data_IF_765884261141
#
_entry.id   IF_765884261141
#
_cell.length_a   1.000
_cell.length_b   1.000
_cell.length_c   1.000
_cell.angle_alpha   90.00
_cell.angle_beta   90.00
_cell.angle_gamma   90.00
#
_symmetry.space_group_name_H-M   'P 1'
#
loop_
_entity.id
_entity.type
_entity.pdbx_description
1 polymer ?
#
# COMPACT_ATOMS: atom_id res chain seq x y z
N UNK A 1 33.83 -1.25 -13.95
CA UNK A 1 33.05 -1.91 -13.95
C UNK A 1 33.06 -3.19 -12.67
N UNK A 2 31.47 -3.20 -12.39
CA UNK A 2 31.25 -4.07 -11.58
C UNK A 2 31.48 -5.38 -11.61
N UNK A 3 32.03 -6.35 -11.74
CA UNK A 3 32.37 -7.87 -12.31
C UNK A 3 32.44 -8.60 -11.13
N UNK A 4 32.09 -9.77 -11.46
CA UNK A 4 32.32 -11.15 -9.88
C UNK A 4 33.21 -11.49 -9.76
N UNK A 5 34.46 -11.06 -10.53
CA UNK A 5 35.78 -11.20 -10.22
C UNK A 5 36.06 -10.19 -9.35
N UNK A 6 35.81 -9.14 -9.08
CA UNK A 6 35.80 -7.84 -8.37
C UNK A 6 35.14 -7.95 -6.72
N UNK A 7 33.79 -8.53 -7.08
CA UNK A 7 33.51 -8.86 -5.79
C UNK A 7 33.84 -9.97 -5.43
N UNK A 8 34.43 -11.23 -5.84
CA UNK A 8 35.52 -12.15 -5.12
C UNK A 8 36.52 -11.73 -4.84
N UNK A 9 37.25 -10.67 -5.28
CA UNK A 9 38.29 -10.53 -4.69
C UNK A 9 38.13 -9.53 -3.37
N UNK A 10 36.92 -8.55 -3.59
CA UNK A 10 36.33 -7.73 -2.62
C UNK A 10 36.36 -8.54 -1.46
N UNK A 11 35.66 -9.55 -1.38
CA UNK A 11 35.25 -10.41 -0.38
C UNK A 11 36.14 -11.60 -0.09
N UNK A 12 37.11 -11.55 -0.74
CA UNK A 12 38.60 -12.57 0.08
C UNK A 12 39.41 -10.95 0.59
N UNK A 13 39.24 -9.88 0.36
CA UNK A 13 39.72 -9.03 1.29
C UNK A 13 38.83 -8.65 2.36
N UNK A 14 37.91 -8.31 2.53
CA UNK A 14 37.12 -8.46 3.44
C UNK A 14 37.23 -10.09 4.66
N UNK A 15 37.47 -10.74 3.91
CA UNK A 15 37.90 -11.77 4.96
C UNK A 15 39.04 -12.18 5.65
N UNK A 16 40.26 -11.45 4.55
CA UNK A 16 41.71 -11.74 5.26
C UNK A 16 42.05 -9.95 6.33
N UNK A 17 40.85 -9.21 6.11
CA UNK A 17 41.17 -7.85 7.24
C UNK A 17 40.70 -8.00 8.21
N UNK A 18 39.58 -8.80 8.24
CA UNK A 18 38.51 -8.77 8.98
C UNK A 18 38.17 -10.60 9.69
N UNK A 19 38.37 -10.69 10.89
CA UNK A 19 38.74 -12.56 11.12
C UNK A 19 37.02 -12.90 11.61
N UNK A 20 36.05 -11.92 11.56
CA UNK A 20 35.03 -12.81 12.30
C UNK A 20 34.20 -13.04 10.92
N UNK A 21 34.94 -12.33 9.95
CA UNK A 21 34.67 -12.91 8.50
C UNK A 21 35.15 -14.15 7.57
N UNK A 22 36.14 -14.38 8.27
CA UNK A 22 37.02 -15.64 7.72
C UNK A 22 36.47 -16.77 7.08
N UNK A 23 35.04 -17.13 8.01
CA UNK A 23 34.54 -18.17 7.63
C UNK A 23 33.05 -18.22 7.19
N UNK A 24 32.79 -16.94 7.31
CA UNK A 24 30.99 -16.83 7.09
C UNK A 24 30.61 -15.94 5.49
N UNK A 25 29.92 -16.65 5.35
CA UNK A 25 29.47 -15.87 3.42
C UNK A 25 29.28 -14.34 3.67
N UNK A 26 29.82 -13.44 2.74
CA UNK A 26 29.33 -11.93 2.82
C UNK A 26 28.29 -11.77 2.30
N UNK A 27 27.12 -11.36 3.09
CA UNK A 27 25.71 -10.95 1.90
C UNK A 27 26.03 -8.87 1.44
N UNK A 28 25.56 -8.88 0.38
CA UNK A 28 25.58 -7.49 -0.42
C UNK A 28 24.16 -7.52 -0.15
N UNK A 29 23.99 -6.38 0.33
CA UNK A 29 22.49 -5.60 0.80
C UNK A 29 22.65 -4.54 -0.44
N UNK A 30 21.11 -4.74 -1.79
CA UNK A 30 20.99 -3.96 -2.45
C UNK A 30 19.36 -3.05 -2.36
N UNK A 31 19.85 -1.85 -2.09
CA UNK A 31 18.53 -1.06 -1.92
C UNK A 31 18.32 -0.94 -2.45
N UNK A 32 16.60 -0.65 -3.27
CA UNK A 32 15.62 -0.21 -4.57
C UNK A 32 16.61 -0.75 -6.13
N UNK A 33 16.25 -1.66 -5.91
CA UNK A 33 17.05 -2.58 -6.84
C UNK A 33 15.79 -2.49 -7.89
N UNK A 34 15.51 -1.28 -8.47
CA UNK A 34 13.76 -1.00 -9.35
C UNK A 34 14.15 -0.03 -9.81
N UNK A 35 13.22 -0.01 -10.73
CA UNK A 35 12.89 1.38 -12.18
C UNK A 35 12.23 2.09 -11.09
N UNK A 36 12.19 3.75 -11.35
CA UNK A 36 13.03 4.41 -11.97
C UNK A 36 14.47 4.75 -11.41
N UNK A 37 14.70 4.29 -10.02
CA UNK A 37 16.28 4.71 -9.59
C UNK A 37 17.52 3.40 -10.56
N UNK A 38 16.52 2.38 -10.39
CA UNK A 38 18.03 1.64 -11.64
C UNK A 38 17.51 1.42 -12.90
N UNK A 39 17.90 1.94 -13.98
CA UNK A 39 17.22 1.35 -15.31
C UNK A 39 16.87 0.29 -15.55
N UNK A 40 16.09 0.05 -16.11
CA UNK A 40 15.47 -2.12 -16.82
C UNK A 40 16.88 -2.25 -17.68
N UNK A 41 17.60 -1.70 -18.11
CA UNK A 41 18.69 -2.11 -19.21
C UNK A 41 20.07 -2.18 -18.45
N UNK A 42 19.97 -1.18 -16.98
CA UNK A 42 21.14 -1.16 -16.13
C UNK A 42 20.89 -2.64 -15.31
N UNK A 43 20.21 -2.71 -14.69
CA UNK A 43 19.61 -3.75 -14.27
C UNK A 43 19.68 -5.32 -15.09
N UNK A 44 19.70 -5.81 -16.07
CA UNK A 44 19.50 -6.65 -17.19
C UNK A 44 21.30 -6.92 -16.91
N UNK A 45 21.81 -6.19 -16.97
CA UNK A 45 23.64 -5.81 -17.05
C UNK A 45 24.08 -6.61 -15.76
N UNK A 46 23.34 -6.47 -14.71
CA UNK A 46 23.34 -6.72 -13.36
C UNK A 46 23.41 -8.23 -13.04
N UNK A 47 22.06 -8.86 -13.52
CA UNK A 47 21.19 -9.65 -13.26
C UNK A 47 22.23 -10.84 -13.20
N UNK A 48 22.98 -11.00 -14.31
CA UNK A 48 23.89 -12.38 -13.93
C UNK A 48 24.84 -12.39 -13.19
N UNK A 49 25.62 -11.33 -12.14
CA UNK A 49 26.07 -10.99 -10.99
C UNK A 49 25.57 -11.31 -9.70
N UNK A 50 24.19 -10.70 -9.97
CA UNK A 50 23.04 -10.83 -8.57
C UNK A 50 22.72 -12.21 -8.83
N UNK A 51 22.33 -12.58 -9.52
CA UNK A 51 21.15 -13.97 -9.14
C UNK A 51 22.24 -15.49 -9.56
N UNK A 52 23.62 -14.92 -10.18
CA UNK A 52 24.15 -16.22 -9.87
C UNK A 52 25.59 -16.12 -9.42
N UNK A 53 26.07 -15.76 -8.30
CA UNK A 53 26.94 -15.04 -7.04
C UNK A 53 27.96 -16.40 -7.42
N UNK A 54 29.14 -16.28 -7.78
CA UNK A 54 30.10 -17.16 -7.57
C UNK A 54 31.25 -16.65 -6.38
N UNK A 55 31.68 -17.52 -5.63
CA UNK A 55 33.02 -16.89 -5.16
C UNK A 55 32.82 -16.80 -3.69
N UNK A 56 31.61 -17.57 -3.25
CA UNK A 56 31.22 -17.26 -1.41
C UNK A 56 30.70 -15.80 -0.93
N UNK A 57 30.10 -15.29 -1.78
CA UNK A 57 28.83 -13.75 -2.00
C UNK A 57 27.92 -14.33 -2.01
N UNK A 58 26.71 -13.88 -1.41
CA UNK A 58 25.30 -13.33 -1.39
C UNK A 58 24.36 -12.16 -2.07
N UNK A 59 23.79 -12.27 -2.09
CA UNK A 59 22.74 -10.71 -2.20
C UNK A 59 21.92 -11.09 -1.54
N UNK A 60 21.23 -9.68 -0.90
CA UNK A 60 19.74 -9.28 -0.64
C UNK A 60 19.73 -8.08 -1.19
N UNK A 61 18.19 -8.29 -2.36
CA UNK A 61 17.97 -7.57 -2.73
C UNK A 61 16.58 -6.83 -2.27
N UNK A 62 16.18 -5.33 -2.25
CA UNK A 62 14.71 -5.22 -2.12
C UNK A 62 14.60 -4.24 -3.40
N UNK A 63 13.33 -4.51 -3.78
CA UNK A 63 12.70 -4.28 -4.59
C UNK A 63 11.41 -3.94 -4.85
N UNK A 64 10.49 -3.17 -5.92
CA UNK A 64 9.26 -3.38 -6.55
C UNK A 64 9.59 -4.53 -7.29
N UNK A 65 8.53 -5.74 -6.71
CA UNK A 65 8.19 -7.28 -7.84
C UNK A 65 8.11 -6.78 -9.43
N UNK A 66 7.09 -5.52 -9.52
CA UNK A 66 6.81 -5.30 -10.95
C UNK A 66 8.03 -4.50 -11.81
N UNK A 67 9.23 -3.95 -11.15
CA UNK A 67 10.03 -3.25 -11.66
C UNK A 67 11.63 -3.90 -11.75
N UNK A 68 11.29 -5.10 -11.37
CA UNK A 68 12.68 -5.94 -11.57
C UNK A 68 12.36 -6.59 -12.61
N UNK A 69 13.89 -6.46 -13.84
CA UNK A 69 13.98 -7.27 -15.08
C UNK A 69 14.27 -8.87 -14.70
N UNK A 70 13.41 -10.00 -15.38
CA UNK A 70 13.52 -11.03 -15.37
C UNK A 70 14.20 -11.55 -16.16
N UNK A 71 15.10 -10.94 -16.81
CA UNK A 71 15.55 -11.31 -17.92
C UNK A 71 17.10 -10.57 -17.80
N UNK A 72 18.49 -11.21 -18.39
CA UNK A 72 19.21 -10.69 -18.62
C UNK A 72 19.84 -9.89 -20.26
N UNK A 73 21.16 -8.99 -20.34
CA UNK A 73 21.28 -8.85 -21.70
C UNK A 73 21.69 -9.98 -22.85
N UNK A 74 21.51 -11.15 -22.38
CA UNK A 74 21.64 -12.05 -23.03
C UNK A 74 20.76 -12.99 -23.28
N UNK A 75 19.03 -12.63 -22.81
CA UNK A 75 17.92 -13.44 -23.22
C UNK A 75 17.92 -14.53 -21.71
N UNK A 76 19.04 -14.85 -20.86
CA UNK A 76 18.77 -15.56 -19.80
C UNK A 76 17.51 -15.25 -18.89
N UNK A 77 16.62 -16.03 -18.63
CA UNK A 77 15.54 -16.10 -17.88
C UNK A 77 16.06 -16.44 -16.69
N UNK A 78 15.55 -15.61 -15.63
CA UNK A 78 15.68 -15.75 -13.77
C UNK A 78 14.36 -15.98 -13.61
N UNK A 79 14.03 -17.31 -12.47
CA UNK A 79 12.80 -17.41 -12.07
C UNK A 79 13.01 -17.72 -10.38
N UNK A 80 11.99 -17.41 -10.09
CA UNK A 80 11.86 -17.99 -8.86
C UNK A 80 11.74 -19.01 -7.77
N UNK A 81 12.09 -19.20 -6.89
CA UNK A 81 12.70 -20.45 -6.33
C UNK A 81 13.64 -21.28 -6.96
N UNK A 82 14.03 -21.03 -8.44
CA UNK A 82 15.31 -21.80 -9.06
C UNK A 82 16.25 -20.74 -8.67
N UNK A 83 16.27 -19.77 -8.97
CA UNK A 83 17.50 -18.91 -9.33
C UNK A 83 17.71 -17.95 -8.47
N UNK A 84 16.44 -17.52 -7.69
CA UNK A 84 16.22 -16.59 -6.14
C UNK A 84 14.91 -16.92 -5.38
N UNK A 85 15.13 -16.75 -4.11
CA UNK A 85 13.96 -16.59 -3.52
C UNK A 85 13.40 -15.06 -3.24
N UNK A 86 12.20 -15.15 -3.46
CA UNK A 86 11.16 -13.74 -3.05
C UNK A 86 10.48 -14.21 -2.14
N UNK A 87 10.49 -12.53 -0.89
CA UNK A 87 9.98 -12.57 0.24
C UNK A 87 9.05 -11.62 -0.19
N UNK A 88 7.61 -11.80 -0.48
CA UNK A 88 6.81 -10.43 -0.33
C UNK A 88 6.38 -10.15 0.54
N UNK A 89 7.28 -8.81 1.25
CA UNK A 89 6.82 -8.22 2.52
C UNK A 89 5.64 -7.18 2.77
N UNK A 90 5.10 -7.06 1.56
CA UNK A 90 3.44 -6.42 1.31
C UNK A 90 2.78 -7.72 1.73
N UNK A 91 2.66 -8.90 1.21
CA UNK A 91 1.86 -10.16 1.15
C UNK A 91 2.07 -10.17 2.64
N UNK A 92 3.24 -10.41 3.56
CA UNK A 92 3.18 -10.93 4.82
C UNK A 92 2.57 -9.92 5.47
N UNK A 93 3.03 -8.77 5.92
CA UNK A 93 2.15 -7.48 6.30
C UNK A 93 0.68 -7.63 6.48
N UNK A 94 0.11 -7.75 4.56
CA UNK A 94 -1.51 -7.57 4.48
C UNK A 94 -2.21 -8.22 5.34
N UNK A 95 -1.71 -9.90 4.98
CA UNK A 95 -1.82 -11.07 5.33
C UNK A 95 -2.50 -11.44 6.78
N UNK A 96 -1.53 -10.81 7.73
CA UNK A 96 -1.33 -10.32 8.98
C UNK A 96 -2.01 -9.30 9.61
N UNK A 97 -2.73 -8.36 8.50
CA UNK A 97 -3.43 -7.09 9.03
C UNK A 97 -4.72 -7.72 8.99
N UNK A 98 -5.09 -8.59 7.47
CA UNK A 98 -6.34 -8.81 7.50
C UNK A 98 -6.79 -10.13 8.11
N UNK A 99 -5.67 -10.88 9.02
CA UNK A 99 -6.13 -12.66 9.51
C UNK A 99 -5.68 -12.22 11.30
N UNK A 100 -6.52 -11.81 11.64
CA UNK A 100 -7.36 -11.87 13.32
C UNK A 100 -5.84 -12.03 13.88
N UNK A 101 -4.82 -13.28 13.96
CA UNK A 101 -4.30 -13.52 14.17
C UNK A 101 -2.52 -13.22 14.61
N UNK A 102 -2.32 -12.33 13.51
CA UNK A 102 -1.26 -11.50 13.89
C UNK A 102 -1.27 -9.92 13.90
N UNK A 103 -2.07 -9.62 13.91
CA UNK A 103 -2.26 -8.12 13.93
C UNK A 103 -1.44 -7.68 15.68
N UNK A 104 -1.34 -8.59 16.47
CA UNK A 104 -0.96 -8.32 18.06
C UNK A 104 1.20 -8.70 17.12
N UNK A 105 1.34 -9.41 16.62
CA UNK A 105 2.80 -9.55 15.90
C UNK A 105 2.94 -7.86 15.56
N UNK A 106 2.42 -7.52 14.62
CA UNK A 106 3.31 -6.41 13.39
C UNK A 106 2.83 -4.87 14.66
N UNK A 107 2.18 -5.03 15.66
CA UNK A 107 1.80 -4.02 16.61
C UNK A 107 2.61 -4.12 17.65
N UNK A 108 3.47 -4.83 17.93
CA UNK A 108 4.56 -5.72 18.65
C UNK A 108 5.71 -4.43 18.36
N UNK A 109 5.85 -5.19 16.54
CA UNK A 109 7.24 -4.90 15.75
C UNK A 109 7.27 -3.29 15.43
N UNK A 110 5.98 -2.69 15.44
CA UNK A 110 6.05 -1.69 15.67
C UNK A 110 6.06 -0.54 17.12
N UNK A 111 5.27 -1.45 17.64
CA UNK A 111 5.62 -0.68 19.14
C UNK A 111 7.29 -0.44 19.44
N UNK A 112 7.89 -1.66 18.99
CA UNK A 112 9.18 -2.00 19.28
C UNK A 112 10.47 -0.67 18.44
N UNK A 113 10.02 -0.72 17.17
CA UNK A 113 10.48 0.39 16.39
C UNK A 113 10.24 1.97 16.82
N UNK A 114 9.15 2.62 17.97
CA UNK A 114 8.89 3.82 18.31
C UNK A 114 9.19 3.66 19.43
N UNK A 115 9.30 2.62 20.79
CA UNK A 115 10.07 2.32 21.53
C UNK A 115 11.66 2.81 21.70
N UNK A 116 12.21 2.34 20.28
CA UNK A 116 13.32 2.72 20.11
C UNK A 116 13.83 4.41 20.05
N UNK A 117 12.86 4.75 19.17
CA UNK A 117 12.59 6.01 18.47
C UNK A 117 12.37 7.09 19.48
N UNK A 118 11.42 6.67 21.12
CA UNK A 118 11.50 7.19 21.89
C UNK A 118 12.53 7.56 22.80
N UNK A 119 13.56 6.40 23.08
CA UNK A 119 14.20 6.14 23.94
C UNK A 119 15.77 7.30 23.82
N UNK A 120 15.48 7.85 22.16
CA UNK A 120 16.73 8.81 21.56
C UNK A 120 16.09 10.63 22.38
N UNK A 121 14.75 10.62 22.90
CA UNK A 121 14.41 11.84 23.19
C UNK A 121 14.21 11.25 24.71
N UNK A 122 14.72 12.20 25.90
CA UNK A 122 15.15 12.08 27.72
C UNK A 122 13.38 12.00 27.83
N UNK A 123 12.90 12.98 27.39
CA UNK A 123 11.22 13.28 26.98
C UNK A 123 10.41 12.52 27.33
N UNK A 124 10.68 11.55 26.29
CA UNK A 124 9.54 10.17 25.72
C UNK A 124 10.65 8.83 25.82
N UNK A 125 11.46 8.63 27.19
CA UNK A 125 12.30 7.39 26.92
C UNK A 125 11.36 6.67 27.47
N UNK A 126 10.32 6.65 28.24
CA UNK A 126 9.32 5.86 28.78
C UNK A 126 7.70 5.84 27.87
N UNK A 127 7.74 6.56 27.19
CA UNK A 127 6.33 6.90 26.11
C UNK A 127 6.79 5.41 25.47
N UNK A 128 5.31 4.93 25.35
CA UNK A 128 4.81 3.63 24.30
C UNK A 128 3.92 4.56 22.88
N UNK A 129 3.88 4.17 21.80
CA UNK A 129 2.95 4.30 21.04
C UNK A 129 1.33 4.87 21.38
N UNK A 130 1.23 3.96 22.04
CA UNK A 130 0.01 3.61 22.35
C UNK A 130 -0.06 5.26 23.37
N UNK A 131 0.55 5.24 24.36
CA UNK A 131 0.87 6.34 25.13
C UNK A 131 0.89 7.91 24.60
N UNK A 132 1.66 7.54 23.62
CA UNK A 132 1.41 8.86 22.76
C UNK A 132 0.46 9.34 22.06
N UNK A 133 -0.19 8.47 21.36
CA UNK A 133 -1.32 8.47 20.79
C UNK A 133 -2.85 8.67 21.63
N UNK A 134 -2.45 8.14 22.75
CA UNK A 134 -3.60 8.05 23.85
C UNK A 134 -4.65 6.94 23.16
N UNK A 135 -6.14 6.88 23.42
CA UNK A 135 -6.93 5.85 22.91
C UNK A 135 -6.65 5.34 21.69
N UNK A 136 -7.27 4.41 21.06
CA UNK A 136 -7.71 3.82 19.92
C UNK A 136 -9.09 3.71 19.82
N UNK A 137 -9.49 3.87 18.75
CA UNK A 137 -10.77 4.14 18.29
C UNK A 137 -11.41 2.24 18.21
N UNK A 138 -12.50 2.20 18.77
CA UNK A 138 -13.24 0.81 18.81
C UNK A 138 -14.30 1.14 18.65
N UNK A 139 -14.65 1.59 17.87
CA UNK A 139 -16.38 1.48 16.72
C UNK A 139 -16.06 0.80 15.59
N UNK A 140 -17.13 0.58 14.99
CA UNK A 140 -17.71 0.20 13.71
C UNK A 140 -17.07 1.14 12.67
N UNK A 141 -16.05 1.51 12.12
CA UNK A 141 -16.15 2.62 11.04
C UNK A 141 -17.04 2.84 9.91
N UNK A 142 -17.02 2.10 9.64
CA UNK A 142 -18.14 1.49 8.21
C UNK A 142 -19.29 2.07 8.75
N UNK A 143 -20.20 1.36 9.80
CA UNK A 143 -21.33 1.72 9.92
C UNK A 143 -21.55 3.16 10.61
N UNK A 144 -20.25 4.08 10.93
CA UNK A 144 -20.74 5.17 11.56
C UNK A 144 -20.42 6.18 10.36
N UNK A 145 -19.46 6.23 9.55
CA UNK A 145 -19.60 6.44 8.14
C UNK A 145 -21.14 6.85 7.78
N UNK A 146 -21.78 5.47 7.49
CA UNK A 146 -22.87 5.82 6.70
C UNK A 146 -24.47 6.59 7.67
N UNK A 147 -24.50 6.26 9.22
CA UNK A 147 -25.33 6.45 10.07
C UNK A 147 -25.02 8.39 9.88
N UNK A 148 -23.69 8.57 9.69
CA UNK A 148 -23.40 10.11 9.79
C UNK A 148 -23.54 10.45 8.47
N UNK A 149 -23.76 10.51 7.29
CA UNK A 149 -23.55 10.44 5.71
C UNK A 149 -25.08 11.33 5.63
N UNK A 150 -25.93 10.73 6.31
CA UNK A 150 -27.34 11.34 6.29
C UNK A 150 -27.83 12.37 6.74
N UNK A 151 -26.92 12.63 7.82
CA UNK A 151 -26.67 13.82 9.11
C UNK A 151 -26.20 15.03 8.36
N UNK A 152 -26.28 16.42 8.08
CA UNK A 152 -25.63 17.60 7.85
C UNK A 152 -24.58 17.77 8.58
N UNK A 153 -24.56 17.02 9.50
CA UNK A 153 -22.92 16.76 10.59
C UNK A 153 -21.83 15.59 10.46
N UNK A 154 -21.72 15.31 8.79
CA UNK A 154 -20.88 14.36 8.59
C UNK A 154 -19.44 14.94 9.18
N UNK A 155 -19.20 15.57 10.09
CA UNK A 155 -18.24 16.21 10.51
C UNK A 155 -17.28 15.66 11.56
N UNK A 156 -17.79 14.25 12.04
CA UNK A 156 -17.34 13.48 13.35
C UNK A 156 -16.79 12.09 12.82
N UNK A 157 -16.37 11.96 11.86
CA UNK A 157 -15.58 10.67 11.47
C UNK A 157 -14.06 11.28 11.80
N UNK A 158 -13.47 10.37 13.04
CA UNK A 158 -12.35 10.61 13.40
C UNK A 158 -11.18 9.46 13.15
N UNK A 159 -9.80 9.90 12.31
CA UNK A 159 -8.86 8.61 12.10
C UNK A 159 -7.58 9.42 13.73
N UNK A 160 -8.23 8.12 14.52
CA UNK A 160 -7.07 8.99 15.71
C UNK A 160 -6.58 7.14 16.24
N UNK A 161 -5.31 7.28 17.10
CA UNK A 161 -5.60 5.78 17.63
C UNK A 161 -4.03 4.80 17.05
N UNK A 162 -3.72 3.91 17.51
CA UNK A 162 -2.11 3.58 17.25
C UNK A 162 -2.82 2.67 15.91
N UNK A 163 -3.83 1.65 16.29
CA UNK A 163 -4.22 0.65 15.79
C UNK A 163 -5.07 1.31 14.27
N UNK A 164 -5.38 2.50 14.60
CA UNK A 164 -6.05 3.29 12.95
C UNK A 164 -4.84 3.13 12.68
N UNK A 165 -3.55 3.86 12.96
CA UNK A 165 -3.06 4.28 12.47
C UNK A 165 -1.87 3.11 11.51
N UNK A 166 -1.74 2.62 12.26
CA UNK A 166 -1.22 1.04 12.06
C UNK A 166 -2.31 0.32 10.84
N UNK A 167 -3.18 0.16 10.63
CA UNK A 167 -4.17 -0.11 9.81
C UNK A 167 -3.89 0.97 8.46
N UNK A 168 -3.80 1.75 8.26
CA UNK A 168 -3.91 2.92 7.66
C UNK A 168 -2.35 2.96 6.61
N UNK A 169 -1.17 2.19 7.63
CA UNK A 169 -0.21 2.03 6.57
C UNK A 169 0.13 1.47 6.14
N UNK A 170 -0.18 0.06 6.13
CA UNK A 170 -0.75 -1.10 5.02
C UNK A 170 0.97 -1.77 4.96
N UNK A 171 1.42 -1.95 6.29
CA UNK A 171 3.43 -2.31 6.06
C UNK A 171 4.07 -1.47 5.51
N UNK A 172 3.90 -0.01 5.49
CA UNK A 172 4.45 1.11 4.77
C UNK A 172 5.55 2.22 6.54
N UNK A 173 5.95 1.49 6.93
CA UNK A 173 6.28 1.55 8.18
C UNK A 173 6.96 3.43 7.91
N UNK A 174 7.14 3.74 6.87
CA UNK A 174 8.05 5.05 6.48
C UNK A 174 6.68 5.68 6.79
N UNK A 175 5.54 5.54 6.09
CA UNK A 175 4.38 6.77 6.33
C UNK A 175 3.57 6.83 8.01
N UNK A 176 3.61 5.81 8.42
CA UNK A 176 3.75 5.98 9.72
C UNK A 176 4.97 6.60 10.82
N UNK A 177 5.73 6.85 10.41
CA UNK A 177 7.12 7.48 11.12
C UNK A 177 6.62 9.07 11.10
N UNK A 178 6.74 9.08 9.58
CA UNK A 178 6.24 10.35 8.96
C UNK A 178 5.21 11.45 9.39
N UNK A 179 4.29 10.34 9.70
CA UNK A 179 2.72 10.92 10.20
C UNK A 179 2.97 11.01 12.13
N UNK A 180 3.07 10.08 12.59
CA UNK A 180 3.93 10.19 13.88
C UNK A 180 4.54 11.11 13.81
N UNK A 181 6.02 11.77 13.28
CA UNK A 181 6.33 13.18 13.24
C UNK A 181 6.07 14.50 12.89
N UNK A 182 5.13 14.50 12.19
CA UNK A 182 3.72 15.20 12.05
C UNK A 182 2.88 15.57 13.11
N UNK A 183 2.29 14.39 13.35
CA UNK A 183 1.61 14.99 14.70
C UNK A 183 2.61 15.65 16.22
N UNK A 184 3.95 15.20 16.05
CA UNK A 184 4.76 15.43 16.92
C UNK A 184 4.94 16.75 16.68
N UNK A 185 5.22 17.24 15.30
CA UNK A 185 5.67 18.54 15.33
C UNK A 185 4.20 19.96 15.32
N UNK A 186 3.84 19.41 15.40
CA UNK A 186 1.91 20.43 15.41
C UNK A 186 1.16 20.13 16.98
N UNK A 187 2.03 18.95 17.99
CA UNK A 187 1.19 19.31 19.24
C UNK A 187 2.42 18.58 20.46
N UNK A 188 3.47 18.78 21.11
CA UNK A 188 4.65 18.33 21.74
C UNK A 188 3.99 17.51 22.95
N UNK A 189 3.03 17.64 23.72
CA UNK A 189 2.35 17.25 24.53
C UNK A 189 1.17 15.94 24.39
N UNK A 190 1.88 14.77 25.06
CA UNK A 190 1.38 13.34 24.82
C UNK A 190 0.14 13.23 26.21
N UNK A 191 -1.01 12.65 25.53
CA UNK A 191 -1.42 11.91 24.78
C UNK A 191 -1.84 12.95 23.37
N UNK A 192 -1.61 12.73 22.02
CA UNK A 192 -1.92 13.90 20.62
C UNK A 192 -3.25 13.95 21.12
N UNK A 193 -4.17 15.12 21.25
CA UNK A 193 -5.06 14.87 20.90
C UNK A 193 -5.80 14.04 19.56
N UNK A 194 -6.99 13.63 19.66
CA UNK A 194 -7.83 13.13 18.32
C UNK A 194 -8.11 14.10 17.71
N UNK A 195 -8.53 15.04 17.40
CA UNK A 195 -8.43 16.87 16.62
C UNK A 195 -6.90 16.41 15.68
N UNK A 196 -6.05 16.40 16.30
CA UNK A 196 -4.73 17.02 15.52
C UNK A 196 -4.43 15.46 14.97
N UNK A 197 -4.25 14.53 15.69
CA UNK A 197 -4.37 13.05 15.24
C UNK A 197 -5.18 13.08 13.72
N UNK A 198 -6.66 13.39 13.52
CA UNK A 198 -7.52 13.23 12.84
C UNK A 198 -7.03 14.41 11.06
N UNK A 199 -6.37 15.14 11.47
CA UNK A 199 -6.34 16.56 10.86
C UNK A 199 -4.86 16.01 9.95
N UNK A 200 -4.09 15.90 10.77
CA UNK A 200 -2.77 15.27 10.39
C UNK A 200 -2.64 13.99 9.32
N UNK A 201 -3.23 12.99 9.51
CA UNK A 201 -3.95 11.88 8.74
C UNK A 201 -4.87 12.44 7.80
N UNK A 202 -5.46 13.02 7.45
CA UNK A 202 -5.95 13.56 6.92
C UNK A 202 -5.46 14.43 5.42
N UNK A 203 -4.75 15.21 5.91
CA UNK A 203 -3.37 15.88 5.41
C UNK A 203 -3.10 14.73 4.31
N UNK A 204 -2.13 14.00 5.06
CA UNK A 204 -1.07 13.18 5.00
C UNK A 204 -1.70 12.45 3.94
N UNK A 205 -2.95 11.99 3.71
CA UNK A 205 -3.79 11.05 2.69
C UNK A 205 -3.54 12.02 1.57
N UNK A 206 -4.05 13.41 1.38
CA UNK A 206 -4.17 14.13 0.82
C UNK A 206 -2.68 14.13 0.06
N UNK A 207 -1.60 14.94 0.54
CA UNK A 207 -0.76 14.85 0.35
C UNK A 207 0.21 13.72 -0.87
N UNK A 208 -0.23 12.45 -0.46
CA UNK A 208 0.14 11.06 -1.16
C UNK A 208 -0.81 10.85 -2.18
N UNK A 209 -1.93 11.45 -2.30
CA UNK A 209 -2.73 11.29 -3.38
C UNK A 209 -2.43 12.32 -4.47
N UNK A 210 -1.88 13.39 -3.87
CA UNK A 210 -1.50 14.70 -4.88
C UNK A 210 -0.17 14.27 -5.46
N UNK A 211 0.69 13.55 -4.49
CA UNK A 211 2.08 12.88 -5.41
C UNK A 211 1.79 12.02 -6.68
N UNK A 212 0.72 11.30 -6.72
CA UNK A 212 0.57 10.63 -7.74
C UNK A 212 0.43 11.35 -8.70
N UNK A 213 0.27 12.78 -9.01
CA UNK A 213 0.86 13.46 -10.05
C UNK A 213 2.22 13.39 -11.04
N UNK A 214 2.92 13.19 -9.65
CA UNK A 214 4.47 13.61 -10.23
C UNK A 214 4.76 12.05 -11.43
N UNK A 215 3.81 11.02 -11.31
CA UNK A 215 4.68 9.87 -12.66
C UNK A 215 3.89 9.93 -13.79
N UNK A 216 4.37 11.01 -14.62
CA UNK A 216 4.08 11.39 -16.07
C UNK A 216 4.03 10.45 -16.85
N UNK A 217 4.77 9.62 -16.69
CA UNK A 217 5.34 8.48 -18.22
C UNK A 217 4.41 7.22 -17.50
N UNK A 218 3.32 7.13 -16.79
CA UNK A 218 2.46 6.30 -16.55
C UNK A 218 1.43 5.83 -17.75
N UNK A 219 0.88 4.74 -17.82
CA UNK A 219 0.07 4.02 -19.15
C UNK A 219 -1.02 4.85 -18.55
N UNK A 220 -1.97 5.72 -17.61
CA UNK A 220 -3.28 5.85 -17.26
C UNK A 220 -2.79 7.01 -16.19
N UNK A 221 -3.76 7.55 -15.95
CA UNK A 221 -3.50 9.19 -14.89
C UNK A 221 -3.65 8.20 -13.45
N UNK A 222 -2.83 7.93 -13.23
CA UNK A 222 -2.90 7.52 -11.83
C UNK A 222 -3.81 8.18 -10.30
N UNK A 223 -3.31 9.16 -10.50
CA UNK A 223 -4.29 10.29 -9.61
C UNK A 223 -5.87 10.26 -9.92
N UNK A 224 -6.11 10.24 -11.47
CA UNK A 224 -7.61 9.65 -11.19
C UNK A 224 -7.68 8.33 -10.91
N UNK A 225 -7.23 7.90 -11.27
CA UNK A 225 -7.60 6.46 -10.82
C UNK A 225 -7.94 5.95 -9.45
N UNK A 226 -6.88 6.76 -8.22
CA UNK A 226 -7.00 6.63 -7.20
C UNK A 226 -7.82 7.72 -6.14
N UNK A 227 -8.54 8.47 -7.02
CA UNK A 227 -8.83 9.62 -6.87
C UNK A 227 -10.81 8.74 -6.94
N UNK A 228 -10.93 8.53 -8.55
CA UNK A 228 -11.89 8.08 -8.79
C UNK A 228 -12.50 6.50 -7.88
N UNK A 229 -11.15 5.96 -7.47
CA UNK A 229 -11.50 4.53 -6.90
C UNK A 229 -12.02 4.60 -5.60
N UNK A 230 -11.05 6.17 -4.45
CA UNK A 230 -11.96 6.35 -3.03
C UNK A 230 -13.18 6.59 -3.44
N UNK A 231 -13.67 7.48 -3.93
CA UNK A 231 -15.03 8.21 -4.62
C UNK A 231 -15.45 6.74 -4.54
N UNK A 232 -15.73 5.83 -5.41
CA UNK A 232 -16.32 4.66 -5.69
C UNK A 232 -16.63 3.55 -4.38
N UNK A 233 -15.54 3.43 -3.33
CA UNK A 233 -15.65 2.88 -2.25
C UNK A 233 -16.33 3.79 -1.73
N UNK A 234 -16.42 4.70 -1.32
CA UNK A 234 -17.02 5.66 -0.39
C UNK A 234 -19.21 5.69 -1.10
N UNK A 235 -18.71 5.69 -2.21
CA UNK A 235 -20.63 5.24 -3.00
C UNK A 235 -20.53 4.36 -1.99
N UNK A 236 -19.74 3.06 -2.49
CA UNK A 236 -20.42 1.51 -2.26
C UNK A 236 -20.94 1.69 -0.54
N UNK A 237 -19.82 2.59 -0.07
CA UNK A 237 -20.20 1.95 1.71
C UNK A 237 -21.40 3.04 2.28
N UNK A 238 -22.03 4.02 0.91
CA UNK A 238 -23.01 4.76 1.31
C UNK A 238 -24.41 4.18 1.16
N UNK A 239 -24.23 3.01 -0.14
CA UNK A 239 -25.48 2.78 -0.80
C UNK A 239 -25.59 1.36 -0.63
N UNK A 240 -25.00 0.03 -0.14
CA UNK A 240 -25.23 -0.81 -0.36
C UNK A 240 -24.72 -1.22 0.74
N UNK A 241 -25.81 -2.22 1.36
CA UNK A 241 -25.84 -2.94 2.89
C UNK A 241 -25.57 -5.00 2.26
N UNK A 242 -24.48 -5.20 2.85
CA UNK A 242 -24.36 -6.50 2.37
C UNK A 242 -25.22 -7.16 3.40
N UNK A 243 -26.54 -8.12 3.31
CA UNK A 243 -26.55 -9.23 4.26
C UNK A 243 -25.67 -10.39 4.43
N UNK A 244 -25.49 -10.58 5.67
CA UNK A 244 -24.85 -11.57 5.92
C UNK A 244 -25.64 -12.17 7.37
N UNK A 245 -26.60 -13.56 6.93
CA UNK A 245 -26.96 -14.19 8.56
C UNK A 245 -27.91 -13.27 8.70
N UNK A 246 -29.28 -12.30 8.31
CA UNK A 246 -30.51 -11.75 8.85
C UNK A 246 -29.57 -9.91 9.14
N UNK A 247 -27.97 -9.85 9.06
CA UNK A 247 -28.12 -8.80 9.85
C UNK A 247 -26.98 -7.51 8.97
N UNK A 248 -28.07 -6.49 8.63
CA UNK A 248 -27.19 -5.69 7.14
C UNK A 248 -26.21 -4.92 7.30
N UNK A 249 -24.91 -5.47 6.78
CA UNK A 249 -23.42 -4.31 7.25
C UNK A 249 -23.45 -3.48 6.18
N UNK A 250 -22.39 -2.49 6.86
CA UNK A 250 -22.02 -1.39 5.58
C UNK A 250 -21.13 -2.43 4.06
N UNK A 251 -21.46 -2.04 3.38
CA UNK A 251 -20.35 -2.78 2.01
C UNK A 251 -18.51 -2.06 2.35
N UNK A 252 -17.70 -2.78 2.54
CA UNK A 252 -16.50 -2.20 2.31
C UNK A 252 -15.30 -2.82 1.53
N UNK A 253 -15.71 -1.85 0.03
CA UNK A 253 -14.72 -2.32 -1.26
C UNK A 253 -13.89 -1.37 -0.92
N UNK A 254 -12.46 -2.38 -0.67
CA UNK A 254 -11.18 -1.57 -1.09
C UNK A 254 -10.21 -3.09 -2.37
N UNK A 255 -11.22 -3.76 -2.16
CA UNK A 255 -10.55 -4.44 -3.26
C UNK A 255 -10.90 -4.79 -4.55
N UNK A 256 -9.72 -5.10 -5.44
CA UNK A 256 -10.54 -5.35 -6.59
C UNK A 256 -10.14 -6.83 -7.18
N UNK A 257 -10.78 -7.63 -7.85
CA UNK A 257 -10.07 -8.68 -8.46
C UNK A 257 -10.46 -8.62 -10.08
N UNK A 258 -8.78 -8.61 -10.72
CA UNK A 258 -9.12 -8.37 -12.13
C UNK A 258 -8.64 -9.79 -12.53
N UNK A 259 -10.24 -9.89 -13.69
CA UNK A 259 -9.44 -11.82 -14.42
C UNK A 259 -9.12 -11.11 -15.61
N UNK A 260 -7.90 -11.91 -16.02
CA UNK A 260 -7.20 -12.31 -17.04
C UNK A 260 -7.63 -13.03 -17.81
N UNK A 261 -7.94 -11.82 -19.35
CA UNK A 261 -9.05 -12.52 -20.19
C UNK A 261 -8.09 -11.72 -21.67
N UNK A 262 -8.54 -12.31 -22.83
CA UNK A 262 -7.66 -11.89 -23.52
C UNK A 262 -7.00 -10.67 -23.92
N UNK A 263 -7.25 -9.25 -22.99
CA UNK A 263 -6.57 -8.43 -22.97
C UNK A 263 -5.20 -8.11 -21.89
N UNK A 264 -5.14 -9.17 -21.48
CA UNK A 264 -3.75 -9.21 -20.55
C UNK A 264 -3.15 -8.26 -21.16
N UNK A 265 -2.38 -8.00 -22.30
CA UNK A 265 -0.93 -7.52 -22.30
C UNK A 265 -1.20 -5.78 -22.16
N UNK A 266 -2.82 -5.63 -22.52
CA UNK A 266 -3.10 -4.36 -22.45
C UNK A 266 -2.93 -3.79 -20.68
N UNK A 267 -3.50 -4.90 -19.48
CA UNK A 267 -3.66 -4.38 -18.82
C UNK A 267 -2.16 -4.78 -17.84
N UNK A 268 -1.62 -5.80 -17.90
CA UNK A 268 -0.14 -5.58 -17.42
C UNK A 268 0.63 -4.54 -16.61
N UNK A 269 1.16 -3.67 -18.37
CA UNK A 269 1.56 -2.25 -18.11
C UNK A 269 0.86 -1.89 -17.42
N UNK A 270 -0.37 -1.58 -17.18
CA UNK A 270 -1.57 -0.62 -16.12
C UNK A 270 -1.24 -0.84 -14.72
N UNK A 271 -1.27 -2.49 -14.32
CA UNK A 271 -1.42 -2.72 -13.29
C UNK A 271 -0.43 -2.70 -12.72
N UNK A 272 1.20 -2.89 -13.33
CA UNK A 272 2.65 -2.52 -13.30
C UNK A 272 2.66 -1.50 -12.38
N UNK A 273 1.99 -0.27 -13.36
CA UNK A 273 2.40 1.18 -12.92
C UNK A 273 1.39 1.46 -11.54
N UNK A 274 0.29 0.89 -11.42
CA UNK A 274 -0.68 0.95 -10.08
C UNK A 274 0.14 0.18 -9.01
N UNK A 275 0.51 -0.54 -9.06
CA UNK A 275 1.28 -1.02 -7.99
C UNK A 275 2.61 -0.30 -7.48
N UNK A 276 3.36 0.21 -8.67
CA UNK A 276 4.69 0.56 -8.90
C UNK A 276 4.45 2.09 -7.65
N UNK A 277 3.32 2.81 -8.00
CA UNK A 277 2.99 4.36 -7.91
C UNK A 277 2.18 4.15 -6.50
N UNK A 278 1.98 2.70 -5.96
CA UNK A 278 1.56 2.34 -4.93
C UNK A 278 0.14 3.22 -4.67
N UNK A 279 -0.77 2.82 -5.84
CA UNK A 279 -2.32 3.38 -5.80
C UNK A 279 -2.68 1.73 -5.31
N UNK A 280 -2.37 1.11 -5.69
CA UNK A 280 -3.15 -0.38 -5.05
C UNK A 280 -1.46 -1.49 -4.59
N UNK A 281 -1.60 -2.01 -3.81
CA UNK A 281 -0.91 -3.31 -3.12
C UNK A 281 -1.24 -4.52 -3.99
N UNK A 282 -0.21 -5.38 -4.40
CA UNK A 282 -0.42 -6.51 -4.70
C UNK A 282 -1.25 -7.42 -3.39
N UNK A 283 -1.98 -8.14 -3.73
CA UNK A 283 -3.06 -9.18 -3.15
C UNK A 283 -2.72 -10.48 -4.04
N UNK A 284 -1.62 -10.80 -4.82
CA UNK A 284 -1.51 -12.05 -5.55
C UNK A 284 -2.56 -12.61 -6.69
N UNK A 285 -2.50 -14.06 -6.49
CA UNK A 285 -3.26 -14.60 -7.94
C UNK A 285 -4.39 -15.12 -7.01
N UNK A 286 -5.91 -15.07 -7.92
CA UNK A 286 -6.80 -15.84 -7.34
C UNK A 286 -7.21 -16.28 -8.38
N UNK A 287 -7.93 -17.75 -8.39
CA UNK A 287 -8.90 -17.89 -9.87
C UNK A 287 -10.29 -17.02 -9.57
N UNK A 288 -10.92 -16.16 -10.66
CA UNK A 288 -12.11 -15.88 -10.32
C UNK A 288 -13.21 -16.84 -10.47
N UNK A 289 -14.50 -16.48 -9.95
CA UNK A 289 -16.05 -17.08 -9.90
C UNK A 289 -15.79 -17.74 -10.91
N UNK A 290 -15.41 -17.57 -11.97
CA UNK A 290 -15.34 -18.06 -13.72
C UNK A 290 -14.19 -19.14 -14.20
N UNK A 291 -13.47 -19.54 -12.95
CA UNK A 291 -12.19 -20.22 -12.87
C UNK A 291 -11.59 -19.41 -13.74
N UNK A 292 -11.12 -18.52 -14.19
CA UNK A 292 -10.34 -17.51 -14.78
C UNK A 292 -9.27 -17.19 -13.77
N UNK A 293 -7.97 -17.06 -13.99
CA UNK A 293 -6.91 -16.28 -13.33
C UNK A 293 -7.45 -14.87 -13.23
N UNK A 294 -6.89 -14.39 -11.97
CA UNK A 294 -7.31 -13.42 -11.64
C UNK A 294 -6.08 -12.80 -11.13
N UNK A 295 -6.11 -11.05 -10.83
CA UNK A 295 -4.98 -10.59 -9.97
C UNK A 295 -5.73 -9.79 -8.78
N UNK A 296 -5.46 -10.27 -7.83
CA UNK A 296 -6.38 -9.00 -7.03
C UNK A 296 -5.29 -7.97 -5.96
N UNK A 297 -6.24 -6.50 -6.16
CA UNK A 297 -5.15 -5.61 -6.04
C UNK A 297 -6.00 -4.68 -4.81
N UNK A 298 -5.34 -4.31 -3.63
CA UNK A 298 -5.70 -3.80 -2.65
C UNK A 298 -5.64 -2.21 -2.53
N UNK A 299 -6.68 -1.37 -2.50
CA UNK A 299 -6.44 -0.46 -2.48
C UNK A 299 -5.39 0.38 -1.50
N UNK A 300 -4.93 0.60 -1.28
CA UNK A 300 -4.11 1.43 -0.66
C UNK A 300 -4.58 2.44 0.71
N UNK A 301 -4.62 1.21 1.65
CA UNK A 301 -5.58 2.47 2.54
C UNK A 301 -5.12 3.35 3.29
N UNK A 302 -3.85 4.18 2.84
CA UNK A 302 -3.15 5.37 3.72
C UNK A 302 -4.49 6.71 2.57
N UNK A 303 -4.92 6.26 1.41
CA UNK A 303 -5.21 7.24 0.25
C UNK A 303 -7.01 7.01 1.44
N UNK A 304 -7.63 6.37 2.28
CA UNK A 304 -8.77 6.61 2.32
C UNK A 304 -8.98 7.89 3.23
N UNK A 305 -8.46 8.61 4.11
CA UNK A 305 -8.67 9.58 5.07
C UNK A 305 -9.30 10.52 4.36
N UNK A 306 -8.60 10.26 2.89
CA UNK A 306 -8.95 11.39 2.18
C UNK A 306 -10.66 11.84 1.31
N UNK A 307 -10.98 10.36 1.37
CA UNK A 307 -12.66 10.27 0.69
C UNK A 307 -13.65 9.84 2.04
N UNK A 308 -13.43 9.64 3.44
CA UNK A 308 -14.18 9.58 4.65
C UNK A 308 -14.75 8.36 4.86
N UNK A 309 -14.17 7.24 3.69
CA UNK A 309 -14.22 5.99 4.17
C UNK A 309 -13.52 5.05 5.06
N UNK A 310 -14.02 3.64 5.02
CA UNK A 310 -13.57 2.86 5.97
C UNK A 310 -12.08 2.14 5.28
N UNK A 311 -11.28 1.90 6.18
CA UNK A 311 -9.92 1.16 5.73
C UNK A 311 -10.26 -0.38 6.00
N UNK A 312 -11.11 -0.76 6.23
CA UNK A 312 -11.53 -1.99 5.88
C UNK A 312 -12.03 -2.82 4.83
N UNK A 313 -11.51 -4.15 4.21
CA UNK A 313 -11.49 -4.45 2.78
C UNK A 313 -12.26 -5.95 3.07
N UNK A 314 -13.24 -5.77 3.44
CA UNK A 314 -14.13 -7.14 3.55
C UNK A 314 -14.76 -8.01 1.80
N UNK A 315 -14.94 -6.83 1.01
CA UNK A 315 -15.54 -6.76 -0.01
C UNK A 315 -15.03 -6.70 -1.16
N UNK A 316 -14.53 -7.31 -2.19
CA UNK A 316 -13.93 -7.29 -3.31
C UNK A 316 -15.24 -6.86 -4.32
N UNK A 317 -14.37 -6.11 -5.16
CA UNK A 317 -14.51 -5.60 -6.76
C UNK A 317 -14.51 -6.84 -7.87
N UNK A 318 -15.48 -7.76 -8.10
CA UNK A 318 -14.82 -8.21 -9.25
C UNK A 318 -15.24 -7.83 -10.96
N UNK A 319 -14.27 -7.38 -11.11
CA UNK A 319 -13.63 -7.08 -12.81
C UNK A 319 -13.45 -8.03 -13.63
N UNK A 320 -14.49 -7.64 -14.65
CA UNK A 320 -13.54 -8.50 -16.32
C UNK A 320 -12.22 -7.88 -16.63
N UNK A 321 -11.35 -7.84 -17.37
CA UNK A 321 -10.55 -6.85 -17.91
C UNK A 321 -11.03 -6.32 -18.49
N UNK A 322 -12.19 -6.11 -19.08
CA UNK A 322 -12.97 -4.97 -19.80
C UNK A 322 -13.20 -3.94 -19.28
N UNK A 323 -13.94 -4.43 -17.87
CA UNK A 323 -14.48 -3.68 -16.63
C UNK A 323 -12.84 -2.56 -16.54
N UNK A 324 -12.32 -3.31 -16.03
CA UNK A 324 -11.14 -2.69 -15.54
C UNK A 324 -10.44 -1.72 -16.17
N UNK A 325 -10.57 -1.83 -17.66
CA UNK A 325 -10.28 -0.91 -18.91
C UNK A 325 -11.13 0.23 -18.57
N UNK A 326 -12.09 0.37 -18.83
CA UNK A 326 -13.29 0.99 -18.51
C UNK A 326 -13.23 2.29 -17.77
N UNK A 327 -12.28 1.22 -16.55
CA UNK A 327 -12.22 2.23 -15.22
C UNK A 327 -10.68 2.94 -15.33
N UNK A 328 -10.12 2.75 -15.65
CA UNK A 328 -8.58 3.24 -16.57
C UNK A 328 -8.51 4.06 -17.27
N UNK A 329 -9.07 4.02 -18.55
CA UNK A 329 -9.82 4.84 -19.34
C UNK A 329 -10.27 6.10 -19.40
N UNK A 330 -11.90 6.01 -18.13
CA UNK A 330 -12.03 7.72 -18.33
C UNK A 330 -12.81 6.88 -16.54
N UNK A 331 -12.14 7.35 -15.37
CA UNK A 331 -12.43 6.86 -14.05
C UNK A 331 -14.02 7.67 -13.85
N UNK A 332 -13.78 8.83 -14.07
CA UNK A 332 -14.70 9.87 -13.79
C UNK A 332 -16.34 9.37 -14.27
N UNK A 333 -16.09 9.22 -15.80
CA UNK A 333 -17.34 8.50 -16.36
C UNK A 333 -17.69 6.94 -15.71
N UNK A 334 -16.61 6.16 -15.64
CA UNK A 334 -17.32 5.40 -14.53
C UNK A 334 -18.02 5.53 -13.40
N UNK A 335 -17.54 5.90 -12.36
CA UNK A 335 -17.55 6.30 -11.40
C UNK A 335 -19.64 7.30 -11.34
N UNK A 336 -19.63 7.96 -12.97
CA UNK A 336 -20.90 8.48 -12.63
C UNK A 336 -21.66 7.55 -13.26
N UNK A 337 -21.46 6.29 -14.14
CA UNK A 337 -22.09 5.56 -14.20
C UNK A 337 -22.33 4.34 -13.27
N UNK A 338 -21.51 4.02 -11.93
CA UNK A 338 -21.44 2.68 -11.15
C UNK A 338 -22.71 3.87 -10.16
N UNK A 339 -22.73 5.44 -9.78
CA UNK A 339 -23.48 5.99 -8.71
C UNK A 339 -25.02 5.60 -9.77
N UNK A 340 -25.15 5.80 -11.52
CA UNK A 340 -26.74 5.65 -11.68
C UNK A 340 -26.93 4.48 -12.03
N UNK A 341 -26.11 3.45 -11.85
CA UNK A 341 -26.70 1.95 -11.34
C UNK A 341 -27.25 1.90 -10.11
N UNK A 342 -26.90 2.54 -9.23
CA UNK A 342 -27.18 2.52 -7.72
C UNK A 342 -28.66 3.58 -6.99
N UNK A 343 -29.01 4.29 -8.31
CA UNK A 343 -30.48 4.96 -8.03
C UNK A 343 -29.97 6.59 -8.08
N UNK A 344 -28.99 6.75 -7.42
CA UNK A 344 -27.92 8.11 -6.76
C UNK A 344 -28.01 8.72 -7.97
N UNK A 345 -28.70 10.09 -8.22
CA UNK A 345 -28.76 11.05 -9.14
C UNK A 345 -27.56 11.53 -8.86
N UNK A 346 -26.38 11.77 -10.05
CA UNK A 346 -25.02 11.38 -9.59
C UNK A 346 -24.57 13.02 -9.37
N UNK A 347 -25.45 14.17 -9.36
CA UNK A 347 -25.12 15.56 -9.34
C UNK A 347 -25.34 15.72 -7.56
N UNK A 348 -26.48 14.98 -7.25
CA UNK A 348 -26.64 15.86 -5.85
C UNK A 348 -25.08 14.83 -4.65
N UNK A 349 -24.71 13.80 -4.74
CA UNK A 349 -23.66 12.99 -4.28
C UNK A 349 -22.24 13.05 -4.71
N UNK A 350 -22.36 13.03 -5.88
CA UNK A 350 -20.96 13.30 -6.01
C UNK A 350 -20.71 14.44 -5.82
N UNK A 351 -21.49 15.49 -5.57
CA UNK A 351 -21.18 16.67 -5.00
C UNK A 351 -21.34 16.75 -3.62
N UNK A 352 -21.93 16.26 -2.94
CA UNK A 352 -21.61 15.60 -1.34
C UNK A 352 -20.20 14.66 -1.51
N UNK A 353 -19.96 13.84 -2.15
CA UNK A 353 -18.62 13.23 -1.87
C UNK A 353 -17.55 13.79 -2.48
N UNK A 354 -17.77 14.81 -3.48
CA UNK A 354 -16.14 15.97 -3.67
C UNK A 354 -16.46 17.04 -2.67
N UNK A 355 -17.59 17.30 -1.85
CA UNK A 355 -17.55 18.41 -0.81
C UNK A 355 -16.40 17.83 0.66
N UNK A 356 -16.77 16.40 0.40
CA UNK A 356 -16.07 15.26 1.50
C UNK A 356 -14.99 15.59 1.35
N UNK A 357 -14.55 15.21 0.10
CA UNK A 357 -13.28 14.88 -0.23
C UNK A 357 -12.73 16.12 -0.41
N UNK A 358 -12.65 16.90 0.11
CA UNK A 358 -11.92 18.01 -0.01
C UNK A 358 -11.09 18.62 0.98
N UNK A 359 -9.73 18.84 0.77
CA UNK A 359 -8.92 19.12 1.07
C UNK A 359 -9.21 20.51 2.49
N UNK A 360 -10.21 20.99 2.14
CA UNK A 360 -10.07 22.15 3.20
C UNK A 360 -11.23 22.42 3.84
N UNK A 361 -11.69 20.68 4.36
CA UNK A 361 -12.71 20.24 5.46
C UNK A 361 -12.05 19.76 6.90
#
# INVERSE_FOLDING_TARGET
MLTSRFLSELTHQVRSLAPFFANKPVTFLLDDFSAPKIPDAMQRVLLPIIWNPGGGYSFRVSAHSESVATEDVRHNQYEVNRDFREVNLGQYYLNSIDIDRNEATIEADISDIFARRFRASEKFEQVTLKGFLGEDYDGHFGREIRERSGKKTARGVRYFGSNTLVKLCSGDISYLIDMVGRMFREQTDSPIKQSTQHRVIRQYAWKQLYRLNDYQQAPCNLYECALNFGKLSLLKLLGDEVKEKGEGRPAEYLRIEVAFDDNIERIRPIIASLLRAGVFVDGGFSNSSQGVPARRLLFRKIFTPAFPTTYNSRDTFAWSARRFLEFVDDPERFLRRAAAEQGIRPDDQLTFISSLASPAS
#
